data_IF_063958325868
#
_entry.id   IF_063958325868
#
_cell.length_a   1.000
_cell.length_b   1.000
_cell.length_c   1.000
_cell.angle_alpha   90.00
_cell.angle_beta   90.00
_cell.angle_gamma   90.00
#
_symmetry.space_group_name_H-M   'P 1'
#
loop_
_entity.id
_entity.type
_entity.pdbx_description
1 polymer ?
#
# COMPACT_ATOMS: atom_id res chain seq x y z
N UNK A 1 -17.16 -19.95 -16.48
CA UNK A 1 -17.04 -19.33 -15.67
C UNK A 1 -17.07 -17.77 -16.62
N UNK A 2 -17.79 -17.18 -15.94
CA UNK A 2 -18.53 -16.11 -17.29
C UNK A 2 -17.32 -14.80 -17.38
N UNK A 3 -17.00 -14.58 -18.40
CA UNK A 3 -16.09 -12.97 -19.05
C UNK A 3 -16.10 -12.28 -17.64
N UNK A 4 -17.15 -11.69 -17.54
CA UNK A 4 -17.15 -10.14 -16.73
C UNK A 4 -16.40 -10.60 -15.25
N UNK A 5 -16.36 -12.14 -14.50
CA UNK A 5 -15.98 -12.23 -13.13
C UNK A 5 -14.32 -12.08 -13.66
N UNK A 6 -13.67 -12.84 -15.23
CA UNK A 6 -12.23 -13.02 -15.22
C UNK A 6 -12.21 -11.28 -15.03
N UNK A 7 -12.46 -10.43 -15.76
CA UNK A 7 -12.08 -8.79 -15.91
C UNK A 7 -12.70 -8.22 -14.76
N UNK A 8 -13.09 -8.69 -13.17
CA UNK A 8 -13.02 -7.95 -12.33
C UNK A 8 -12.07 -8.42 -11.51
N UNK A 9 -11.67 -9.94 -11.59
CA UNK A 9 -10.46 -10.16 -10.68
C UNK A 9 -9.31 -9.46 -11.81
N UNK A 10 -9.07 -10.06 -12.63
CA UNK A 10 -8.13 -9.36 -13.36
C UNK A 10 -7.61 -7.63 -13.15
N UNK A 11 -8.82 -6.60 -12.56
CA UNK A 11 -9.17 -5.83 -12.24
C UNK A 11 -8.77 -4.99 -11.07
N UNK A 12 -8.87 -6.23 -10.22
CA UNK A 12 -8.71 -6.42 -8.66
C UNK A 12 -6.92 -6.87 -8.34
N UNK A 13 -6.47 -7.76 -9.30
CA UNK A 13 -5.15 -8.01 -9.30
C UNK A 13 -4.48 -6.99 -10.03
N UNK A 14 -4.80 -5.95 -10.86
CA UNK A 14 -4.16 -4.88 -11.68
C UNK A 14 -3.75 -3.57 -10.39
N UNK A 15 -5.47 -3.66 -9.74
CA UNK A 15 -5.41 -2.60 -8.71
C UNK A 15 -3.89 -3.02 -7.58
N UNK A 16 -4.39 -4.24 -7.27
CA UNK A 16 -3.37 -4.96 -6.17
C UNK A 16 -2.01 -4.71 -6.33
N UNK A 17 -1.70 -4.75 -8.09
CA UNK A 17 -0.22 -5.42 -7.80
C UNK A 17 0.44 -3.35 -7.78
N UNK A 18 -0.44 -2.72 -8.18
CA UNK A 18 -0.14 -1.29 -8.02
C UNK A 18 0.37 -0.76 -6.89
N UNK A 19 -0.76 -1.21 -6.00
CA UNK A 19 -0.82 -0.36 -4.76
C UNK A 19 0.50 -1.14 -3.78
N UNK A 20 0.41 -2.30 -3.73
CA UNK A 20 2.06 -3.15 -3.33
C UNK A 20 3.04 -2.57 -4.03
N UNK A 21 2.91 -2.22 -5.25
CA UNK A 21 4.61 -1.18 -5.81
C UNK A 21 4.49 0.18 -5.08
N UNK A 22 3.53 0.52 -5.34
CA UNK A 22 3.29 2.32 -4.56
C UNK A 22 3.67 1.99 -2.79
N UNK A 23 3.46 1.09 -2.14
CA UNK A 23 3.68 0.90 -0.90
C UNK A 23 5.35 0.29 -0.68
N UNK A 24 5.58 -0.35 -1.40
CA UNK A 24 7.05 -1.29 -1.95
C UNK A 24 8.08 0.31 -1.76
N UNK A 25 7.71 1.05 -2.86
CA UNK A 25 8.46 2.49 -3.24
C UNK A 25 8.78 3.43 -2.14
N UNK A 26 7.54 3.68 -1.23
CA UNK A 26 7.24 4.35 -0.19
C UNK A 26 8.45 3.93 0.85
N UNK A 27 8.87 2.48 1.20
CA UNK A 27 8.80 2.04 2.03
C UNK A 27 10.46 1.85 1.81
N UNK A 28 10.98 1.47 0.65
CA UNK A 28 12.37 1.51 0.35
C UNK A 28 12.80 3.02 0.24
N UNK A 29 12.18 3.94 0.23
CA UNK A 29 12.70 4.81 0.08
C UNK A 29 13.08 5.81 1.73
N UNK A 30 12.85 5.01 2.52
CA UNK A 30 13.19 5.01 4.04
C UNK A 30 14.55 4.72 4.06
N UNK A 31 15.84 5.05 4.49
CA UNK A 31 16.86 4.85 5.46
C UNK A 31 16.76 3.26 5.93
N UNK A 32 15.72 3.32 6.88
CA UNK A 32 15.08 2.30 7.63
C UNK A 32 14.47 0.92 7.24
N UNK A 33 14.72 1.19 5.75
CA UNK A 33 13.61 0.07 5.24
C UNK A 33 12.28 -0.09 5.49
N UNK A 34 11.81 0.85 6.72
CA UNK A 34 10.54 1.16 7.25
C UNK A 34 10.40 2.20 7.73
N UNK A 35 8.87 1.81 6.91
CA UNK A 35 7.39 3.36 7.25
C UNK A 35 6.68 3.07 8.06
N UNK A 36 6.24 4.25 8.53
CA UNK A 36 4.86 4.10 9.49
C UNK A 36 3.81 4.70 8.24
N UNK A 37 2.58 3.92 8.57
CA UNK A 37 1.59 4.43 7.79
C UNK A 37 1.32 5.63 7.47
N UNK A 38 1.99 6.64 8.60
CA UNK A 38 1.60 7.88 8.08
C UNK A 38 2.60 8.55 7.74
N UNK A 39 3.72 8.27 7.12
CA UNK A 39 4.93 8.18 6.32
C UNK A 39 4.26 7.65 5.32
N UNK A 40 3.81 6.55 4.69
CA UNK A 40 3.52 6.23 3.80
C UNK A 40 2.53 7.00 2.71
N UNK A 41 1.30 7.39 3.47
CA UNK A 41 0.55 8.36 3.41
C UNK A 41 0.96 9.49 3.01
N UNK A 42 2.24 10.01 3.58
CA UNK A 42 2.52 11.57 3.41
C UNK A 42 3.36 11.24 2.14
N UNK A 43 4.18 10.31 1.37
CA UNK A 43 4.78 9.84 0.72
C UNK A 43 3.71 9.51 -0.80
N UNK A 44 3.24 9.06 -0.61
CA UNK A 44 1.79 8.66 -2.15
C UNK A 44 1.13 9.97 -2.23
N UNK A 45 0.85 11.03 -1.47
CA UNK A 45 0.41 12.47 -1.43
C UNK A 45 1.31 13.70 -2.17
N UNK A 46 2.68 13.47 -1.80
CA UNK A 46 3.33 13.93 -2.39
C UNK A 46 4.27 13.34 -3.89
N UNK A 47 4.01 12.29 -4.08
CA UNK A 47 4.41 11.71 -5.47
C UNK A 47 3.05 11.49 -6.62
N UNK A 48 1.56 12.09 -6.09
CA UNK A 48 0.75 11.47 -6.80
C UNK A 48 -0.44 12.63 -6.50
N UNK A 49 -0.96 13.37 -7.37
CA UNK A 49 -2.36 14.12 -7.29
C UNK A 49 -3.55 13.77 -6.12
N UNK A 50 -4.02 12.46 -7.01
CA UNK A 50 -4.98 11.63 -6.74
C UNK A 50 -5.07 11.17 -5.24
N UNK A 51 -4.04 10.97 -4.21
CA UNK A 51 -3.91 11.02 -3.19
C UNK A 51 -4.14 12.35 -2.30
N UNK A 52 -4.37 13.52 -3.02
CA UNK A 52 -4.86 15.02 -2.34
C UNK A 52 -6.39 15.44 -2.24
N UNK A 53 -7.09 14.76 -3.38
CA UNK A 53 -8.60 14.72 -3.58
C UNK A 53 -9.25 14.68 -2.18
N UNK A 54 -10.40 14.89 -2.45
CA UNK A 54 -11.37 14.28 -1.43
C UNK A 54 -11.41 13.29 -1.14
N UNK A 55 -11.60 12.24 -1.81
CA UNK A 55 -12.36 11.17 -1.72
C UNK A 55 -10.80 9.59 -1.01
N UNK A 56 -10.91 9.67 0.25
CA UNK A 56 -10.41 9.21 1.19
C UNK A 56 -10.08 6.80 1.04
N UNK A 57 -11.22 7.13 0.19
CA UNK A 57 -11.23 5.50 -0.11
C UNK A 57 -10.00 4.93 -0.32
N UNK A 58 -8.82 5.23 -0.85
CA UNK A 58 -7.73 4.91 -0.84
C UNK A 58 -7.16 4.38 0.28
N UNK A 59 -6.92 4.96 1.36
CA UNK A 59 -6.17 4.86 2.30
C UNK A 59 -7.54 3.11 2.70
N UNK A 60 -8.30 2.83 2.96
CA UNK A 60 -8.46 1.64 2.76
C UNK A 60 -8.05 0.64 2.25
N UNK A 61 -8.31 0.89 1.15
CA UNK A 61 -6.96 -0.06 0.06
C UNK A 61 -5.65 -0.28 0.24
N UNK A 62 -4.74 0.69 0.91
CA UNK A 62 -3.60 0.65 1.33
C UNK A 62 -3.53 -0.29 3.06
N UNK A 63 -4.47 0.80 3.58
CA UNK A 63 -4.81 -0.51 4.95
C UNK A 63 -4.99 -2.11 4.48
N UNK A 64 -5.75 -2.04 3.75
CA UNK A 64 -6.18 -3.89 2.86
C UNK A 64 -4.73 -4.82 2.72
N UNK A 65 -3.98 -3.38 1.54
CA UNK A 65 -2.98 -4.03 0.65
C UNK A 65 -1.82 -4.61 1.78
N UNK A 66 -1.53 -3.72 2.76
CA UNK A 66 -0.43 -3.67 4.17
C UNK A 66 -0.57 -5.13 4.99
N UNK A 67 -2.43 -5.71 4.61
CA UNK A 67 -2.77 -5.66 5.94
C UNK A 67 -2.57 -7.76 5.28
N UNK A 68 -3.10 -7.47 3.58
CA UNK A 68 -2.98 -8.92 3.08
C UNK A 68 -1.64 -9.05 2.20
N UNK A 69 -0.94 -7.98 1.69
CA UNK A 69 0.46 -8.63 1.02
C UNK A 69 1.27 -9.59 1.84
N UNK A 70 1.80 -10.57 1.99
CA UNK A 70 2.86 -11.36 2.21
C UNK A 70 4.09 -10.52 2.34
N UNK A 71 4.56 -9.69 1.27
CA UNK A 71 5.19 -8.57 1.24
C UNK A 71 5.79 -7.72 2.70
N UNK A 72 4.53 -7.70 3.10
CA UNK A 72 4.75 -6.50 4.38
C UNK A 72 4.76 -7.16 5.72
N UNK A 73 5.41 -6.71 6.91
CA UNK A 73 5.43 -7.34 7.73
C UNK A 73 5.61 -5.48 8.77
N UNK A 74 4.23 -6.04 9.66
CA UNK A 74 4.10 -5.06 10.43
C UNK A 74 5.09 -5.21 11.82
N UNK A 75 5.53 -4.14 12.30
CA UNK A 75 6.50 -4.30 13.56
C UNK A 75 5.80 -4.04 14.69
N UNK A 76 6.15 -4.62 15.84
CA UNK A 76 5.28 -4.49 16.66
C UNK A 76 6.12 -3.43 17.76
N UNK A 77 5.49 -2.99 18.23
CA UNK A 77 5.86 -1.52 19.60
C UNK A 77 7.50 -1.82 20.11
N UNK A 78 7.54 -2.99 20.48
CA UNK A 78 8.89 -2.66 21.35
C UNK A 78 10.21 -2.76 20.14
N UNK A 79 10.06 -3.28 18.86
CA UNK A 79 10.87 -3.07 17.91
C UNK A 79 10.82 -1.88 16.98
N UNK A 80 9.56 -1.18 17.18
CA UNK A 80 9.18 0.04 16.68
C UNK A 80 8.35 -0.08 15.45
N UNK A 81 7.31 1.12 15.79
CA UNK A 81 5.89 1.51 15.17
C UNK A 81 6.45 1.65 13.85
N UNK A 82 5.79 0.54 13.04
CA UNK A 82 6.53 0.70 11.19
C UNK A 82 5.86 -0.58 10.52
N UNK A 83 6.12 -0.52 9.43
CA UNK A 83 5.75 -1.70 8.28
C UNK A 83 6.83 -1.55 7.36
N UNK A 84 7.50 -3.22 7.24
CA UNK A 84 8.81 -3.42 6.72
C UNK A 84 8.57 -4.23 5.12
N UNK A 85 8.83 -4.12 4.41
CA UNK A 85 9.07 -4.71 2.93
C UNK A 85 9.63 -5.80 3.53
N UNK A 86 9.54 -7.40 2.82
CA UNK A 86 9.97 -8.46 3.12
C UNK A 86 10.11 -9.40 2.13
#
# INVERSE_FOLDING_TARGET
MSLKKRQSEAVYILHKYTYIKLMGEAIEKQDSKCATLHEIYEYLRQKHAFFRGEYVGWKYYVCVTLSVGENFKKLHKEIGRGILLI
#
